data_IF_725813502489
#
_entry.id   IF_725813502489
#
_cell.length_a   1.000
_cell.length_b   1.000
_cell.length_c   1.000
_cell.angle_alpha   90.00
_cell.angle_beta   90.00
_cell.angle_gamma   90.00
#
_symmetry.space_group_name_H-M   'P 1'
#
loop_
_entity.id
_entity.type
_entity.pdbx_description
1 polymer ?
#
# COMPACT_ATOMS: atom_id res chain seq x y z
N UNK A 1 -21.41 -12.72 -12.91
CA UNK A 1 -23.03 -11.76 -13.06
C UNK A 1 -23.29 -12.04 -11.78
N UNK A 2 -23.87 -11.29 -10.72
CA UNK A 2 -24.88 -11.36 -10.00
C UNK A 2 -25.79 -9.64 -9.44
N UNK A 3 -26.78 -9.96 -9.56
CA UNK A 3 -27.73 -8.61 -9.29
C UNK A 3 -27.16 -7.91 -7.88
N UNK A 4 -26.61 -6.77 -7.93
CA UNK A 4 -26.36 -5.57 -6.88
C UNK A 4 -27.69 -5.33 -6.43
N UNK A 5 -28.32 -5.72 -5.18
CA UNK A 5 -29.19 -5.40 -4.31
C UNK A 5 -28.31 -3.70 -3.93
N UNK A 6 -29.37 -2.85 -4.20
CA UNK A 6 -29.18 -1.30 -3.31
C UNK A 6 -29.71 -1.62 -2.09
N UNK A 7 -28.57 -1.21 -1.29
CA UNK A 7 -28.45 -1.28 0.08
C UNK A 7 -28.22 -0.01 0.36
N UNK A 8 -29.11 1.22 1.59
CA UNK A 8 -28.73 2.33 2.52
C UNK A 8 -27.62 2.02 3.06
N UNK A 9 -26.99 1.26 3.48
CA UNK A 9 -25.61 0.86 4.41
C UNK A 9 -24.15 1.03 3.17
N UNK A 10 -24.45 0.43 1.64
CA UNK A 10 -23.77 0.32 1.12
C UNK A 10 -23.59 1.94 0.62
N UNK A 11 -24.68 2.83 0.50
CA UNK A 11 -25.11 3.90 0.06
C UNK A 11 -23.78 4.75 1.21
N UNK A 12 -24.40 4.61 2.39
CA UNK A 12 -23.82 5.44 3.57
C UNK A 12 -22.25 5.19 3.46
N UNK A 13 -22.18 3.50 3.47
CA UNK A 13 -20.32 3.34 3.11
C UNK A 13 -19.41 4.52 2.06
N UNK A 14 -19.93 3.94 0.93
CA UNK A 14 -19.56 5.03 -0.02
C UNK A 14 -19.33 6.71 0.14
N UNK A 15 -20.06 7.03 0.60
CA UNK A 15 -20.63 8.13 0.87
C UNK A 15 -19.28 8.88 2.51
N UNK A 16 -19.26 7.75 3.22
CA UNK A 16 -18.26 8.17 3.85
C UNK A 16 -16.62 7.96 3.20
N UNK A 17 -16.67 6.93 2.51
CA UNK A 17 -15.22 7.04 1.84
C UNK A 17 -14.55 8.12 0.93
N UNK A 18 -16.38 8.82 0.63
CA UNK A 18 -15.81 10.21 -0.68
C UNK A 18 -15.03 11.06 0.58
N UNK A 19 -15.90 11.06 1.85
CA UNK A 19 -15.69 12.15 2.29
C UNK A 19 -14.08 11.79 3.81
N UNK A 20 -13.96 10.73 3.18
CA UNK A 20 -12.37 10.42 3.85
C UNK A 20 -11.57 10.86 2.80
N UNK A 21 -11.34 10.34 1.76
CA UNK A 21 -10.74 10.83 0.26
C UNK A 21 -10.38 12.35 0.58
N UNK A 22 -11.43 13.11 0.54
CA UNK A 22 -11.39 14.44 0.40
C UNK A 22 -10.52 14.80 1.15
N UNK A 23 -10.66 14.82 2.43
CA UNK A 23 -9.79 14.97 3.80
C UNK A 23 -8.54 14.82 3.74
N UNK A 24 -8.73 13.53 2.86
CA UNK A 24 -6.76 12.94 3.22
C UNK A 24 -6.45 13.93 2.11
N UNK A 25 -6.75 14.39 0.74
CA UNK A 25 -6.16 15.49 -0.02
C UNK A 25 -6.26 16.94 0.36
N UNK A 26 -6.58 17.05 1.43
CA UNK A 26 -6.64 18.60 2.33
C UNK A 26 -5.27 18.17 3.03
N UNK A 27 -5.43 17.23 4.15
CA UNK A 27 -4.65 17.10 4.62
C UNK A 27 -2.95 16.95 3.94
N UNK A 28 -3.13 16.22 2.96
CA UNK A 28 -1.33 16.06 2.00
C UNK A 28 -1.39 17.43 1.66
N UNK A 29 -2.46 18.30 1.50
CA UNK A 29 -1.43 19.92 0.69
C UNK A 29 -1.57 20.10 1.69
N UNK A 30 -1.70 20.29 3.00
CA UNK A 30 -1.79 21.60 4.05
C UNK A 30 -0.97 21.13 4.71
N UNK A 31 -0.07 19.46 4.58
CA UNK A 31 0.76 19.27 4.93
C UNK A 31 2.09 19.80 5.47
N UNK A 32 2.38 20.48 6.66
CA UNK A 32 4.20 21.07 6.50
C UNK A 32 5.12 20.40 5.96
N UNK A 33 6.20 20.27 5.73
CA UNK A 33 7.43 19.65 5.84
C UNK A 33 7.96 19.16 6.83
N UNK A 34 8.11 17.83 7.00
CA UNK A 34 8.99 17.07 8.24
C UNK A 34 10.36 16.65 7.68
N UNK A 35 11.16 15.98 8.81
CA UNK A 35 12.41 15.77 8.57
C UNK A 35 12.34 14.48 7.64
N UNK A 36 13.08 14.49 6.89
CA UNK A 36 12.82 13.20 5.62
C UNK A 36 13.96 11.88 6.23
N UNK A 37 13.03 10.53 6.25
CA UNK A 37 13.83 9.52 6.10
C UNK A 37 13.56 8.98 5.34
N UNK A 38 14.65 8.32 4.21
CA UNK A 38 14.66 7.67 3.10
C UNK A 38 14.24 6.12 3.25
N UNK A 39 14.60 5.70 4.11
CA UNK A 39 14.48 4.47 4.23
C UNK A 39 12.91 4.09 4.46
N UNK A 40 11.53 5.05 5.48
CA UNK A 40 10.53 5.19 5.51
C UNK A 40 9.92 5.39 3.90
N UNK A 41 10.51 6.68 3.27
CA UNK A 41 9.92 6.65 2.06
C UNK A 41 9.92 5.86 1.26
N UNK A 42 11.67 5.55 1.00
CA UNK A 42 11.37 3.52 0.22
C UNK A 42 10.55 2.97 0.75
N UNK A 43 10.36 2.48 1.93
CA UNK A 43 8.83 1.37 2.50
C UNK A 43 7.42 2.03 2.05
N UNK A 44 6.83 3.36 1.60
CA UNK A 44 5.72 3.54 1.46
C UNK A 44 5.99 3.65 0.23
N UNK A 45 7.31 3.87 -0.84
CA UNK A 45 6.68 4.07 -2.40
C UNK A 45 6.64 2.59 -2.64
N UNK A 46 7.12 1.28 -2.03
CA UNK A 46 7.49 -0.08 -2.34
C UNK A 46 6.16 -0.73 -1.74
N UNK A 47 5.23 -0.44 -0.76
CA UNK A 47 3.67 -0.54 -0.82
C UNK A 47 3.12 -0.12 -1.30
N UNK A 48 3.11 1.56 -2.19
CA UNK A 48 1.81 2.22 -3.03
C UNK A 48 2.61 1.39 -4.10
N UNK A 49 3.68 1.54 -4.64
CA UNK A 49 3.94 0.29 -5.86
C UNK A 49 3.10 -0.80 -6.40
N UNK A 50 2.95 -1.81 -5.18
CA UNK A 50 2.70 -2.78 -5.37
C UNK A 50 0.81 -2.68 -5.45
N UNK A 51 0.33 -1.62 -4.59
CA UNK A 51 -1.45 -1.89 -4.64
C UNK A 51 -1.44 -1.16 -6.09
N UNK A 52 -0.46 0.08 -6.63
CA UNK A 52 -0.27 0.12 -7.87
C UNK A 52 -0.72 -0.37 -8.87
N UNK A 53 0.29 -1.51 -8.95
CA UNK A 53 0.43 -2.21 -9.97
C UNK A 53 -1.02 -3.51 -9.55
N UNK A 54 -1.11 -3.98 -8.52
CA UNK A 54 -2.58 -5.11 -8.27
C UNK A 54 -3.61 -4.21 -9.26
N UNK A 55 -3.76 -3.08 -8.24
CA UNK A 55 -5.47 -2.49 -8.90
C UNK A 55 -5.31 -2.24 -10.27
N UNK A 56 -4.40 -2.13 -10.79
CA UNK A 56 -4.40 -1.85 -12.53
C UNK A 56 -4.56 -3.46 -13.32
N UNK A 57 -3.78 -4.29 -12.74
CA UNK A 57 -4.18 -5.38 -12.94
C UNK A 57 -5.30 -5.82 -12.78
N UNK A 58 -6.17 -6.10 -11.75
CA UNK A 58 -7.51 -5.73 -11.49
C UNK A 58 -8.44 -5.53 -12.51
N UNK A 59 -8.36 -4.14 -12.23
CA UNK A 59 -9.24 -3.49 -13.36
C UNK A 59 -8.81 -3.82 -14.83
N UNK A 60 -8.03 -4.35 -15.76
CA UNK A 60 -7.71 -4.47 -16.80
C UNK A 60 -8.17 -5.96 -17.22
N UNK A 61 -8.37 -6.90 -15.80
CA UNK A 61 -9.35 -7.77 -15.49
C UNK A 61 -10.77 -8.07 -15.57
N UNK A 62 -11.17 -6.59 -15.25
CA UNK A 62 -12.55 -6.26 -14.92
C UNK A 62 -13.18 -7.19 -13.28
N UNK A 63 -12.19 -7.43 -12.32
CA UNK A 63 -12.42 -7.38 -11.05
C UNK A 63 -12.64 -6.56 -10.60
N UNK A 64 -13.28 -5.34 -11.01
CA UNK A 64 -13.94 -4.05 -10.37
C UNK A 64 -14.04 -4.32 -8.21
N UNK A 65 -15.03 -5.19 -8.28
CA UNK A 65 -14.83 -5.40 -6.35
C UNK A 65 -14.01 -5.47 -5.89
N UNK A 66 -12.98 -6.28 -6.33
CA UNK A 66 -11.76 -6.51 -5.66
C UNK A 66 -10.93 -4.97 -6.04
N UNK A 67 -10.62 -4.33 -7.08
CA UNK A 67 -10.21 -3.07 -7.01
C UNK A 67 -10.81 -2.04 -6.22
N UNK A 68 -11.95 -2.00 -6.07
CA UNK A 68 -12.07 -0.89 -5.08
C UNK A 68 -11.55 -1.77 -2.99
N UNK A 69 -11.68 -2.86 -3.21
CA UNK A 69 -11.21 -2.82 -1.78
C UNK A 69 -10.07 -2.77 -1.58
N UNK A 70 -9.29 -2.85 -3.02
CA UNK A 70 -7.64 -2.54 -2.35
C UNK A 70 -7.66 -0.70 -2.89
N UNK A 71 -8.37 -0.39 -3.37
CA UNK A 71 -8.46 1.26 -2.73
C UNK A 71 -8.39 1.75 -1.10
N UNK A 72 -9.63 1.06 -0.79
CA UNK A 72 -9.72 1.41 0.42
C UNK A 72 -8.60 0.95 1.39
N UNK A 73 -8.08 -0.28 0.97
CA UNK A 73 -6.61 -0.56 1.65
C UNK A 73 -5.46 0.29 2.07
N UNK A 74 -5.62 0.92 0.18
CA UNK A 74 -4.64 2.14 -0.09
C UNK A 74 -4.85 3.31 0.62
N UNK A 75 -5.29 3.95 0.79
CA UNK A 75 -6.15 5.14 1.40
C UNK A 75 -5.78 4.92 2.67
N UNK A 76 -6.31 3.87 3.31
CA UNK A 76 -5.96 3.52 4.46
C UNK A 76 -3.88 3.77 5.09
N UNK A 77 -3.42 3.49 3.85
CA UNK A 77 -1.89 3.05 4.28
C UNK A 77 -1.00 4.48 3.92
N UNK A 78 -1.66 4.93 2.67
CA UNK A 78 -1.56 6.78 2.66
C UNK A 78 -1.73 7.33 4.03
N UNK A 79 -2.63 7.21 4.84
CA UNK A 79 -3.45 8.32 5.94
C UNK A 79 -2.29 7.65 6.63
N UNK A 80 -1.93 6.15 6.85
CA UNK A 80 -1.19 6.12 8.04
C UNK A 80 0.65 6.81 7.70
N UNK A 81 0.74 7.20 6.93
CA UNK A 81 2.39 7.87 6.45
C UNK A 81 2.27 9.32 6.23
N UNK A 82 0.86 9.84 6.34
CA UNK A 82 0.76 11.42 6.32
C UNK A 82 1.67 11.77 7.98
N UNK A 83 1.85 11.42 8.84
CA UNK A 83 2.62 11.32 10.20
C UNK A 83 3.65 11.11 10.28
N UNK A 84 4.28 9.87 9.43
CA UNK A 84 5.69 9.60 9.18
C UNK A 84 6.66 10.83 8.68
N UNK A 85 7.71 10.05 8.92
CA UNK A 85 9.34 11.10 8.36
C UNK A 85 9.58 10.69 7.00
N UNK A 86 8.52 11.53 6.23
CA UNK A 86 8.32 11.03 4.48
C UNK A 86 8.65 12.45 4.25
N UNK A 87 8.60 13.32 2.63
CA UNK A 87 8.42 14.22 2.10
C UNK A 87 6.99 14.65 1.69
N UNK A 88 6.61 16.00 1.79
CA UNK A 88 5.21 15.65 1.48
C UNK A 88 5.26 16.12 -0.05
N UNK A 89 6.14 16.05 -0.86
CA UNK A 89 6.29 16.02 -2.34
C UNK A 89 6.16 14.38 -2.50
N UNK A 90 6.83 13.49 -1.79
CA UNK A 90 6.06 12.30 -2.41
C UNK A 90 4.70 11.62 -1.59
N UNK A 91 4.30 12.09 -1.16
CA UNK A 91 3.09 12.28 -0.72
C UNK A 91 2.30 13.12 -1.76
N UNK A 92 2.04 13.66 -1.98
CA UNK A 92 1.49 14.90 -3.38
C UNK A 92 1.37 14.16 -4.76
N UNK A 93 2.85 13.40 -4.85
CA UNK A 93 3.05 12.58 -5.98
C UNK A 93 1.83 11.54 -6.13
N UNK A 94 2.78 10.67 -5.02
CA UNK A 94 1.35 9.28 -4.55
C UNK A 94 -0.29 10.20 -4.54
N UNK A 95 -0.42 10.93 -4.03
CA UNK A 95 -1.75 11.28 -4.41
C UNK A 95 -2.40 11.35 -5.48
N UNK A 96 -1.76 12.13 -6.61
CA UNK A 96 -1.63 12.15 -7.55
C UNK A 96 -2.08 10.92 -8.82
N UNK A 97 -1.16 10.27 -8.33
CA UNK A 97 -1.38 8.73 -8.79
C UNK A 97 -2.78 8.16 -8.25
N UNK A 98 -2.78 7.94 -7.07
CA UNK A 98 -4.20 7.39 -6.77
C UNK A 98 -5.63 7.83 -7.46
N UNK A 99 -5.62 9.84 -7.73
CA UNK A 99 -6.45 10.21 -8.25
C UNK A 99 -7.01 9.63 -9.18
N UNK A 100 -5.59 9.16 -10.40
CA UNK A 100 -5.70 8.80 -11.54
C UNK A 100 -6.65 7.87 -11.92
N UNK A 101 -6.08 6.69 -10.77
CA UNK A 101 -6.39 5.58 -11.24
C UNK A 101 -7.87 5.27 -10.69
N UNK A 102 -8.18 5.96 -9.17
CA UNK A 102 -9.38 5.96 -8.98
C UNK A 102 -10.36 6.95 -9.98
N UNK A 103 -9.63 7.53 -11.07
CA UNK A 103 -10.64 8.79 -11.86
C UNK A 103 -12.30 7.51 -12.69
N UNK A 104 -11.40 6.40 -13.25
CA UNK A 104 -12.84 5.50 -13.48
C UNK A 104 -14.12 5.57 -12.95
N UNK A 105 -13.87 5.41 -11.96
CA UNK A 105 -14.82 5.06 -10.74
C UNK A 105 -15.70 6.21 -9.56
N UNK A 106 -14.73 7.20 -9.78
CA UNK A 106 -14.99 8.62 -9.36
C UNK A 106 -14.97 9.36 -9.54
N UNK A 107 -15.01 9.68 -10.76
CA UNK A 107 -14.91 11.17 -12.11
C UNK A 107 -14.80 12.66 -11.05
N UNK A 108 -15.76 13.01 -10.40
CA UNK A 108 -16.31 13.99 -9.67
C UNK A 108 -15.25 14.35 -8.70
N UNK A 109 -14.93 13.67 -7.77
CA UNK A 109 -13.99 13.83 -6.42
C UNK A 109 -12.50 13.70 -6.97
N UNK A 110 -12.30 13.08 -7.70
CA UNK A 110 -11.09 12.66 -8.27
C UNK A 110 -10.63 13.93 -9.52
N UNK A 111 -11.51 14.68 -9.98
CA UNK A 111 -10.90 15.82 -10.34
C UNK A 111 -10.87 16.79 -9.38
N UNK A 112 -11.84 17.10 -8.90
CA UNK A 112 -11.62 17.92 -7.59
C UNK A 112 -9.90 18.00 -7.15
N UNK A 113 -9.66 16.72 -6.51
CA UNK A 113 -8.56 16.64 -5.66
C UNK A 113 -7.69 16.84 -6.65
N UNK A 114 -7.45 16.54 -8.05
CA UNK A 114 -6.40 16.78 -9.06
C UNK A 114 -6.70 18.28 -9.14
N UNK A 115 -7.34 19.02 -9.28
CA UNK A 115 -7.55 20.37 -9.86
C UNK A 115 -6.66 21.26 -8.29
N UNK A 116 -6.73 20.07 -7.23
CA UNK A 116 -6.09 21.28 -5.98
C UNK A 116 -4.66 20.66 -5.95
N UNK A 117 -4.39 19.88 -6.30
CA UNK A 117 -3.07 19.28 -6.35
C UNK A 117 -2.23 19.52 -7.04
N UNK A 118 -2.54 19.85 -8.74
CA UNK A 118 -2.12 20.29 -10.13
C UNK A 118 -2.50 21.31 -11.00
N UNK A 119 -3.17 21.92 -10.48
CA UNK A 119 -4.51 23.23 -10.94
C UNK A 119 -5.22 22.52 -12.06
N UNK A 120 -5.91 23.24 -12.92
CA UNK A 120 -7.27 23.55 -13.40
C UNK A 120 -6.65 22.72 -15.20
N UNK A 121 -5.10 22.28 -15.25
CA UNK A 121 -4.71 21.36 -16.47
C UNK A 121 -4.10 20.33 -16.08
N UNK A 122 -4.53 19.85 -15.19
CA UNK A 122 -4.51 18.31 -14.55
C UNK A 122 -4.72 17.26 -15.58
N UNK A 123 -5.55 17.78 -16.48
CA UNK A 123 -6.67 16.65 -17.59
C UNK A 123 -4.98 16.37 -19.09
N UNK A 124 -4.03 17.65 -19.30
CA UNK A 124 -3.47 17.72 -19.97
C UNK A 124 -2.29 16.06 -20.45
N UNK A 125 -1.72 16.45 -18.81
CA UNK A 125 -1.08 15.05 -18.74
C UNK A 125 -1.73 13.96 -18.19
N UNK A 126 -2.55 13.80 -18.31
CA UNK A 126 -3.70 12.73 -17.56
C UNK A 126 -3.43 11.50 -18.02
N UNK A 127 -2.40 10.36 -17.96
CA UNK A 127 -1.67 9.35 -18.34
C UNK A 127 -2.32 8.15 -17.04
N UNK A 128 -2.35 7.05 -17.50
CA UNK A 128 -2.35 5.86 -16.37
C UNK A 128 -1.02 5.61 -15.82
N UNK A 129 -0.89 6.00 -14.54
CA UNK A 129 0.34 5.75 -13.96
C UNK A 129 0.80 4.15 -13.86
N UNK A 130 2.27 4.27 -14.13
CA UNK A 130 3.02 2.71 -14.05
C UNK A 130 3.23 2.45 -12.92
N UNK A 131 3.25 1.66 -12.26
CA UNK A 131 4.08 1.02 -11.61
C UNK A 131 5.84 0.54 -11.34
N UNK A 132 6.31 1.31 -10.44
CA UNK A 132 7.80 1.27 -10.63
C UNK A 132 8.25 -0.28 -10.46
N UNK A 133 9.03 -1.04 -11.13
CA UNK A 133 9.08 -2.55 -11.12
C UNK A 133 10.29 -2.73 -9.94
N UNK A 134 11.46 -1.66 -9.81
CA UNK A 134 12.16 -1.88 -8.86
C UNK A 134 11.49 -2.36 -7.45
N UNK A 135 10.72 -1.39 -7.13
CA UNK A 135 10.13 -1.40 -6.07
C UNK A 135 8.73 -2.58 -5.69
N UNK A 136 9.02 -3.32 -6.92
CA UNK A 136 7.69 -4.35 -6.65
C UNK A 136 8.37 -5.67 -5.67
N UNK A 137 9.71 -5.76 -5.58
CA UNK A 137 10.80 -6.50 -5.48
C UNK A 137 10.61 -6.27 -4.08
N UNK A 138 9.89 -7.59 -3.18
CA UNK A 138 9.81 -7.62 -1.42
C UNK A 138 11.51 -7.72 -1.13
N UNK A 139 11.85 -6.68 -0.74
CA UNK A 139 13.89 -6.53 -0.30
C UNK A 139 13.40 -6.97 1.08
N UNK A 140 12.09 -7.73 1.90
CA UNK A 140 12.20 -8.53 3.00
C UNK A 140 11.05 -9.65 2.77
N UNK A 141 11.14 -10.59 3.47
CA UNK A 141 10.17 -11.80 3.34
C UNK A 141 9.79 -11.77 4.98
N UNK A 142 8.94 -12.00 5.64
CA UNK A 142 8.80 -12.96 6.87
C UNK A 142 8.45 -14.38 6.22
N UNK A 143 9.42 -15.05 7.18
CA UNK A 143 9.38 -16.92 7.09
C UNK A 143 9.02 -16.81 8.39
N UNK A 144 7.89 -17.72 8.50
CA UNK A 144 7.27 -18.79 9.28
C UNK A 144 8.51 -19.69 9.80
N UNK A 145 8.81 -19.67 11.37
CA UNK A 145 10.14 -20.92 11.65
C UNK A 145 8.44 -22.15 12.28
N UNK A 146 8.49 -23.06 11.92
CA UNK A 146 8.00 -24.31 12.45
C UNK A 146 9.07 -25.22 13.27
N UNK A 147 8.78 -25.78 14.37
CA UNK A 147 9.39 -26.98 14.90
C UNK A 147 8.33 -27.78 15.40
N UNK A 148 8.55 -29.21 14.94
CA UNK A 148 7.35 -30.30 14.87
C UNK A 148 6.19 -29.39 14.76
N UNK A 149 5.81 -29.14 13.30
CA UNK A 149 4.40 -28.69 12.75
C UNK A 149 3.91 -27.40 13.69
N UNK A 150 4.42 -26.68 14.75
CA UNK A 150 4.17 -25.88 15.68
C UNK A 150 5.03 -24.46 15.58
N UNK A 151 4.58 -23.30 15.47
CA UNK A 151 4.63 -22.01 14.90
C UNK A 151 5.61 -21.29 16.09
N UNK A 152 6.78 -21.48 15.83
CA UNK A 152 7.75 -20.75 16.83
C UNK A 152 8.38 -19.56 16.89
N UNK A 153 8.17 -19.09 15.69
CA UNK A 153 8.78 -17.40 15.63
C UNK A 153 8.57 -17.24 13.89
N UNK A 154 8.70 -15.86 14.06
CA UNK A 154 8.82 -15.24 12.43
C UNK A 154 10.64 -14.61 12.27
N UNK A 155 10.98 -15.00 10.85
CA UNK A 155 12.28 -14.33 10.71
C UNK A 155 11.70 -13.25 9.55
N UNK A 156 12.52 -11.93 9.67
CA UNK A 156 12.17 -11.26 8.36
C UNK A 156 13.63 -10.84 7.80
N UNK A 157 13.64 -11.19 6.68
CA UNK A 157 14.91 -11.24 5.74
C UNK A 157 14.96 -10.95 4.43
N UNK A 158 15.57 -10.05 3.56
CA UNK A 158 15.69 -10.28 2.16
C UNK A 158 15.61 -11.39 1.36
N UNK A 159 14.36 -10.87 0.56
CA UNK A 159 14.21 -12.03 -0.18
C UNK A 159 15.53 -13.06 -1.22
N UNK A 160 16.88 -12.51 -1.19
CA UNK A 160 18.14 -12.63 -2.25
C UNK A 160 18.80 -14.31 -0.50
N UNK A 161 17.93 -14.06 0.42
CA UNK A 161 19.01 -14.38 1.64
C UNK A 161 19.29 -16.36 1.08
N UNK A 162 20.38 -17.27 1.04
CA UNK A 162 20.24 -17.96 1.07
C UNK A 162 20.12 -18.85 2.25
N UNK A 163 19.43 -19.98 2.00
CA UNK A 163 19.07 -20.95 2.85
C UNK A 163 19.99 -21.14 4.50
N UNK A 164 21.41 -21.25 4.63
CA UNK A 164 21.82 -20.80 5.23
C UNK A 164 22.36 -19.97 6.26
N UNK A 165 22.20 -18.53 5.52
CA UNK A 165 21.69 -17.74 6.07
C UNK A 165 20.15 -16.95 7.14
N UNK A 166 19.53 -17.84 6.51
CA UNK A 166 18.06 -17.82 7.29
C UNK A 166 18.25 -19.15 8.41
N UNK A 167 19.08 -20.23 8.02
CA UNK A 167 19.08 -21.08 9.46
C UNK A 167 20.23 -20.43 10.08
N UNK A 168 20.69 -20.06 10.01
CA UNK A 168 22.05 -18.81 11.34
C UNK A 168 21.26 -18.20 11.78
N UNK A 169 20.28 -17.29 11.39
CA UNK A 169 19.53 -16.50 12.18
C UNK A 169 17.82 -16.87 13.03
N UNK A 170 17.75 -18.33 12.31
CA UNK A 170 17.15 -19.23 13.45
C UNK A 170 17.85 -19.45 14.52
N UNK A 171 19.21 -19.84 14.73
CA UNK A 171 19.85 -20.71 15.60
C UNK A 171 20.27 -19.43 16.16
N UNK A 172 20.68 -18.17 16.06
CA UNK A 172 20.54 -16.93 16.69
C UNK A 172 19.66 -16.42 17.64
N UNK A 173 18.39 -16.23 17.10
CA UNK A 173 16.98 -16.01 18.08
C UNK A 173 16.73 -16.77 19.35
N UNK A 174 17.30 -16.42 20.23
CA UNK A 174 16.52 -17.05 21.70
C UNK A 174 15.59 -17.52 21.95
N UNK A 175 14.45 -16.61 21.42
CA UNK A 175 13.31 -17.12 21.79
C UNK A 175 12.90 -18.52 20.45
N UNK A 176 13.23 -18.83 19.54
CA UNK A 176 13.72 -19.77 18.97
C UNK A 176 14.25 -21.22 18.97
N UNK A 177 15.96 -20.67 19.75
CA UNK A 177 16.52 -21.57 20.19
C UNK A 177 16.70 -22.47 21.45
N UNK A 178 15.76 -21.87 22.22
CA UNK A 178 15.05 -23.05 23.18
C UNK A 178 14.15 -23.81 22.65
N UNK A 179 13.79 -24.21 21.42
CA UNK A 179 12.81 -25.26 21.01
C UNK A 179 13.88 -26.04 20.24
N UNK A 180 15.41 -25.65 19.48
CA UNK A 180 16.15 -26.16 18.95
C UNK A 180 16.93 -26.91 19.80
N UNK A 181 17.36 -26.91 21.06
CA UNK A 181 18.06 -27.49 21.89
C UNK A 181 17.80 -29.16 22.20
N UNK A 182 16.35 -30.04 21.91
CA UNK A 182 15.59 -31.16 22.08
C UNK A 182 15.15 -31.64 20.66
N UNK A 183 15.33 -30.87 19.68
CA UNK A 183 14.71 -31.56 17.94
C UNK A 183 15.51 -30.53 16.90
N UNK A 184 15.25 -31.89 15.86
CA UNK A 184 15.66 -31.70 14.47
C UNK A 184 14.48 -30.57 13.56
N UNK A 185 15.26 -29.44 13.04
CA UNK A 185 14.12 -28.46 12.44
C UNK A 185 13.73 -29.10 11.47
#
# INVERSE_FOLDING_TARGET
DRDIQWSNEGVSSAHKFVQKLWNLNKKIIERKEKKISKIEEKKFLSKFNKYLFRISNLIEKFHLNVAVANFYELIHVVNDYISKDISTSCLKETQIKIMRIMMPFMPHITCECLTALEGENFLQNNKWPKADKTLLEDSEVTIVVQINGKKRGLITRNSSSSESEIMKLVYENQKIAKYLLNNKI
#
